data_IF_658985221990
#
_entry.id   IF_658985221990
#
_cell.length_a   1.000
_cell.length_b   1.000
_cell.length_c   1.000
_cell.angle_alpha   90.00
_cell.angle_beta   90.00
_cell.angle_gamma   90.00
#
_symmetry.space_group_name_H-M   'P 1'
#
loop_
_entity.id
_entity.type
_entity.pdbx_description
1 polymer ?
#
# COMPACT_ATOMS: atom_id res chain seq x y z
N UNK A 1 -17.53 -3.76 1.61
CA UNK A 1 -17.02 -2.80 1.98
C UNK A 1 -17.09 -2.78 3.60
N UNK A 2 -18.08 -2.64 4.53
CA UNK A 2 -17.95 -2.59 6.06
C UNK A 2 -17.82 -4.09 6.24
N UNK A 3 -17.72 -4.98 5.89
CA UNK A 3 -17.46 -6.71 6.31
C UNK A 3 -16.15 -6.78 6.62
N UNK A 4 -15.18 -6.15 5.41
CA UNK A 4 -13.65 -6.06 5.36
C UNK A 4 -13.12 -5.20 6.23
N UNK A 5 -13.35 -3.63 5.72
CA UNK A 5 -12.85 -2.50 6.27
C UNK A 5 -13.02 -2.27 8.02
N UNK A 6 -13.77 -3.03 8.64
CA UNK A 6 -14.36 -2.90 9.94
C UNK A 6 -12.72 -3.73 10.88
N UNK A 7 -13.14 -4.67 10.36
CA UNK A 7 -11.76 -5.21 11.27
C UNK A 7 -10.37 -5.05 10.51
N UNK A 8 -10.31 -4.26 9.34
CA UNK A 8 -9.58 -4.21 8.81
C UNK A 8 -8.64 -2.83 9.63
N UNK A 9 -9.20 -1.66 9.57
CA UNK A 9 -9.25 -0.69 10.61
C UNK A 9 -9.16 -0.56 11.95
N UNK A 10 -9.65 -1.56 12.73
CA UNK A 10 -9.46 -2.14 13.89
C UNK A 10 -8.11 -2.94 14.41
N UNK A 11 -7.83 -3.52 13.37
CA UNK A 11 -5.95 -4.08 13.45
C UNK A 11 -5.33 -3.45 13.09
N UNK A 12 -5.69 -2.42 12.55
CA UNK A 12 -4.34 -1.72 11.91
C UNK A 12 -3.75 -0.37 12.32
N UNK A 13 -4.61 -0.24 13.62
CA UNK A 13 -3.99 1.07 14.23
C UNK A 13 -3.55 2.31 13.92
N UNK A 14 -4.45 2.97 12.97
CA UNK A 14 -3.62 4.26 12.59
C UNK A 14 -2.82 3.97 11.13
N UNK A 15 -2.21 3.16 10.83
CA UNK A 15 -1.17 2.59 9.96
C UNK A 15 -1.51 1.76 8.56
N UNK A 16 -2.92 1.75 8.51
CA UNK A 16 -3.48 1.41 7.29
C UNK A 16 -3.34 1.86 6.03
N UNK A 17 -2.74 1.13 5.10
CA UNK A 17 -2.78 2.03 3.73
C UNK A 17 -3.62 1.20 2.60
N UNK A 18 -4.28 1.80 1.70
CA UNK A 18 -5.24 1.64 1.16
C UNK A 18 -4.39 1.58 -0.39
N UNK A 19 -4.02 0.58 -0.81
CA UNK A 19 -3.79 -0.03 -1.83
C UNK A 19 -4.47 -0.08 -3.19
N UNK A 20 -4.05 0.55 -4.39
CA UNK A 20 -5.28 0.16 -5.59
C UNK A 20 -4.40 -1.18 -6.53
N UNK A 21 -4.84 -2.03 -6.99
CA UNK A 21 -4.60 -2.65 -7.66
C UNK A 21 -5.10 -2.44 -9.11
N UNK A 22 -4.47 -3.65 -10.01
CA UNK A 22 -4.78 -3.21 -11.25
C UNK A 22 -4.26 -2.10 -11.95
N UNK A 23 -3.83 -1.16 -11.98
CA UNK A 23 -3.13 0.04 -12.35
C UNK A 23 -1.81 -0.53 -12.84
N UNK A 24 -1.37 0.64 -13.85
CA UNK A 24 -0.17 0.39 -14.46
C UNK A 24 1.43 1.27 -13.70
N UNK A 25 0.46 1.83 -12.60
CA UNK A 25 1.62 2.42 -11.74
C UNK A 25 1.18 1.97 -10.32
N UNK A 26 2.05 2.27 -9.59
CA UNK A 26 2.01 2.07 -7.83
C UNK A 26 0.95 3.38 -7.43
N UNK A 27 -0.19 2.78 -7.04
CA UNK A 27 -0.99 4.14 -5.89
C UNK A 27 -1.17 3.42 -4.79
N UNK A 28 -0.92 4.26 -3.62
CA UNK A 28 -1.40 3.94 -2.22
C UNK A 28 -1.67 5.19 -1.83
N UNK A 29 -2.24 5.08 -0.42
CA UNK A 29 -2.85 6.20 -0.11
C UNK A 29 -3.49 6.41 1.51
N UNK A 30 -3.18 6.78 2.61
CA UNK A 30 -3.87 6.45 3.65
C UNK A 30 -5.03 5.90 3.75
N UNK A 31 -5.41 5.58 4.93
CA UNK A 31 -6.35 5.03 5.35
C UNK A 31 -7.55 5.94 5.96
N UNK A 32 -7.41 7.26 6.49
CA UNK A 32 -8.10 8.06 6.71
C UNK A 32 -9.03 8.87 5.90
N UNK A 33 -10.00 9.91 6.66
CA UNK A 33 -10.38 11.29 5.78
C UNK A 33 -9.62 12.80 5.38
N UNK A 34 -10.44 13.50 5.09
CA UNK A 34 -9.93 14.73 5.49
C UNK A 34 -9.49 15.45 7.02
N UNK A 35 -10.51 15.21 7.62
CA UNK A 35 -10.41 15.69 8.80
C UNK A 35 -9.90 17.14 9.00
N UNK A 36 -11.41 17.81 8.64
CA UNK A 36 -11.11 19.47 8.28
C UNK A 36 -11.28 19.54 9.99
N UNK A 37 -11.81 19.28 10.96
CA UNK A 37 -11.39 19.90 12.23
C UNK A 37 -10.60 19.64 12.43
N UNK A 38 -9.35 19.55 12.30
CA UNK A 38 -8.17 19.49 12.66
C UNK A 38 -7.00 20.15 11.98
N UNK A 39 -7.86 20.71 10.83
CA UNK A 39 -6.32 21.45 9.56
C UNK A 39 -5.84 22.26 10.30
N UNK A 40 -4.63 22.69 9.59
CA UNK A 40 -3.85 23.62 10.52
C UNK A 40 -3.99 23.59 12.29
N UNK A 41 -4.36 22.69 12.71
CA UNK A 41 -3.84 22.97 14.47
C UNK A 41 -2.65 21.97 14.11
N UNK A 42 -2.08 21.28 13.88
CA UNK A 42 -0.95 20.68 14.13
C UNK A 42 -0.66 19.26 14.87
N UNK A 43 -2.21 18.29 15.22
CA UNK A 43 -2.68 17.53 15.82
C UNK A 43 -3.13 16.70 15.07
N UNK A 44 -2.47 16.33 14.07
CA UNK A 44 -2.81 15.19 13.17
C UNK A 44 -1.82 14.10 13.02
N UNK A 45 -2.04 13.01 12.91
CA UNK A 45 -1.71 11.90 12.88
C UNK A 45 -0.82 11.51 11.23
N UNK A 46 0.27 11.77 11.68
CA UNK A 46 0.69 11.29 9.49
C UNK A 46 1.28 9.60 9.69
N UNK A 47 0.83 8.95 10.60
CA UNK A 47 1.41 7.23 10.84
C UNK A 47 0.92 6.52 9.08
N UNK A 48 -0.04 7.07 9.04
CA UNK A 48 -0.89 6.42 8.11
C UNK A 48 -0.44 6.75 6.38
N UNK A 49 0.14 7.96 6.60
CA UNK A 49 0.48 8.37 5.06
C UNK A 49 2.10 8.20 4.78
N UNK A 50 2.86 8.09 6.37
CA UNK A 50 4.01 7.51 5.76
C UNK A 50 4.27 6.03 5.80
N UNK A 51 2.91 5.18 6.08
CA UNK A 51 2.95 3.94 5.94
C UNK A 51 3.15 3.89 4.42
N UNK A 52 1.92 4.55 4.00
CA UNK A 52 1.51 4.64 2.47
C UNK A 52 2.85 4.58 1.66
N UNK A 53 3.75 5.38 2.30
CA UNK A 53 4.84 5.98 1.13
C UNK A 53 5.62 4.58 1.34
N UNK A 54 6.07 4.58 2.33
CA UNK A 54 7.24 2.90 2.33
C UNK A 54 6.78 1.86 1.89
N UNK A 55 5.07 1.54 1.54
CA UNK A 55 4.18 0.77 1.26
C UNK A 55 4.64 1.03 -0.50
N UNK A 56 4.38 1.74 -1.02
CA UNK A 56 4.47 2.04 -2.29
C UNK A 56 6.11 2.22 -3.06
N UNK A 57 7.05 2.15 -2.00
CA UNK A 57 8.38 2.15 -1.81
C UNK A 57 8.76 0.73 -2.64
N UNK A 58 8.37 -0.20 -1.67
CA UNK A 58 8.34 -1.19 -1.25
C UNK A 58 7.76 -2.46 -2.44
N UNK A 59 6.75 -1.96 -2.88
CA UNK A 59 6.09 -2.55 -3.85
C UNK A 59 6.74 -2.30 -5.16
N UNK A 60 7.33 -0.93 -5.27
CA UNK A 60 8.10 -0.49 -6.66
C UNK A 60 9.52 -1.75 -6.59
N UNK A 61 10.10 -1.92 -5.60
CA UNK A 61 11.17 -2.43 -5.23
C UNK A 61 11.10 -4.27 -5.45
N UNK A 62 9.77 -4.34 -5.21
CA UNK A 62 9.38 -5.75 -5.55
C UNK A 62 9.09 -6.01 -6.86
N UNK A 63 8.56 -5.34 -7.41
CA UNK A 63 8.28 -5.26 -8.67
C UNK A 63 9.62 -5.58 -9.49
N UNK A 64 10.11 -4.59 -9.50
CA UNK A 64 11.67 -4.57 -10.06
C UNK A 64 12.37 -5.89 -10.12
N UNK A 65 12.17 -6.49 -8.68
CA UNK A 65 12.83 -7.66 -8.19
C UNK A 65 12.28 -8.47 -9.33
N UNK A 66 10.77 -8.81 -8.85
CA UNK A 66 10.32 -9.71 -10.29
C UNK A 66 10.57 -9.85 -11.35
N UNK A 67 10.62 -8.73 -12.16
CA UNK A 67 11.42 -8.63 -13.72
C UNK A 67 12.61 -8.89 -13.56
N UNK A 68 13.59 -8.56 -12.56
CA UNK A 68 14.93 -9.05 -12.86
C UNK A 68 14.79 -10.34 -12.55
N UNK A 69 14.34 -11.28 -11.75
CA UNK A 69 14.53 -12.50 -11.66
C UNK A 69 13.48 -13.59 -12.75
N UNK A 70 12.54 -12.56 -13.12
CA UNK A 70 11.85 -13.47 -14.36
C UNK A 70 11.93 -13.42 -15.59
N UNK A 71 13.27 -12.71 -15.87
CA UNK A 71 14.01 -12.43 -17.15
C UNK A 71 14.66 -13.45 -18.09
N UNK A 72 15.05 -14.92 -17.78
CA UNK A 72 15.41 -16.41 -17.62
C UNK A 72 15.22 -16.77 -17.14
N UNK A 73 13.81 -17.39 -17.07
CA UNK A 73 13.04 -18.69 -16.70
C UNK A 73 13.72 -19.76 -16.60
N UNK A 74 14.00 -20.80 -16.30
CA UNK A 74 14.16 -22.72 -16.67
C UNK A 74 13.42 -22.25 -17.45
N UNK A 75 13.77 -23.15 -18.59
CA UNK A 75 13.15 -24.15 -19.62
C UNK A 75 12.34 -25.25 -18.70
N UNK A 76 10.98 -25.78 -19.12
CA UNK A 76 10.86 -27.45 -18.90
C UNK A 76 10.81 -27.62 -19.33
N UNK A 77 11.39 -29.33 -18.96
CA UNK A 77 12.42 -30.18 -19.47
C UNK A 77 10.86 -30.66 -20.44
N UNK A 78 11.45 -30.96 -21.52
CA UNK A 78 9.67 -31.40 -22.41
C UNK A 78 9.69 -32.94 -21.73
N UNK A 79 8.71 -33.36 -21.39
CA UNK A 79 8.38 -34.45 -21.62
C UNK A 79 8.16 -35.40 -22.55
#
# INVERSE_FOLDING_TARGET
HDQGLIPFKTLSFGKGVNFTAGLNRIRTSPDHGTAYEIAGKGIADNSSFVEALYTAISVYKSRKLHTELTTNPLKKQKA
#
